data_IF_864520861319
#
_entry.id   IF_864520861319
#
_cell.length_a   1.000
_cell.length_b   1.000
_cell.length_c   1.000
_cell.angle_alpha   90.00
_cell.angle_beta   90.00
_cell.angle_gamma   90.00
#
_symmetry.space_group_name_H-M   'P 1'
#
loop_
_entity.id
_entity.type
_entity.pdbx_description
1 polymer ?
#
# COMPACT_ATOMS: atom_id res chain seq x y z
N UNK A 1 -3.36 6.32 34.67
CA UNK A 1 -4.42 5.32 33.95
C UNK A 1 -3.54 4.52 32.65
N UNK A 2 -2.82 3.27 32.89
CA UNK A 2 -2.36 2.77 31.63
C UNK A 2 -3.57 2.39 30.70
N UNK A 3 -3.36 2.85 29.69
CA UNK A 3 -4.61 2.53 28.51
C UNK A 3 -4.37 1.15 28.25
N UNK A 4 -5.45 0.80 27.73
CA UNK A 4 -4.97 -0.44 26.83
C UNK A 4 -4.21 -0.16 25.78
N UNK A 5 -3.25 -0.87 25.65
CA UNK A 5 -2.95 -0.31 24.09
C UNK A 5 -3.79 -1.65 23.54
N UNK A 6 -4.67 -1.52 22.95
CA UNK A 6 -5.21 -1.95 21.47
C UNK A 6 -4.06 -2.48 20.50
N UNK A 7 -4.11 -3.69 20.52
CA UNK A 7 -3.27 -3.98 19.16
C UNK A 7 -3.66 -3.21 18.26
N UNK A 8 -2.66 -3.00 16.95
CA UNK A 8 -2.81 -2.17 15.98
C UNK A 8 -3.37 -3.38 14.84
N UNK A 9 -4.26 -2.86 14.17
CA UNK A 9 -5.70 -3.78 13.74
C UNK A 9 -5.80 -3.42 12.21
N UNK A 10 -4.99 -3.16 10.75
CA UNK A 10 -5.22 -2.69 9.98
C UNK A 10 -6.07 -2.65 9.07
N UNK A 11 -6.89 -2.02 8.87
CA UNK A 11 -8.35 -2.14 7.97
C UNK A 11 -8.23 -1.62 6.75
N UNK A 12 -7.58 -1.26 5.85
CA UNK A 12 -7.11 -0.56 4.83
C UNK A 12 -5.39 -1.20 4.81
N UNK A 13 -5.18 -0.95 3.03
CA UNK A 13 -3.66 -1.47 2.77
C UNK A 13 -3.19 0.00 1.96
N UNK A 14 -2.70 0.65 1.64
CA UNK A 14 -2.15 1.19 0.35
C UNK A 14 -1.60 0.15 -0.65
N UNK A 15 -1.91 0.46 -2.02
CA UNK A 15 -1.29 -0.27 -3.56
C UNK A 15 -1.01 1.05 -4.41
N UNK A 16 0.30 0.68 -4.42
CA UNK A 16 0.68 1.78 -5.67
C UNK A 16 1.19 0.77 -6.56
N UNK A 17 0.90 1.50 -7.75
CA UNK A 17 0.92 0.81 -9.29
C UNK A 17 2.14 1.12 -10.36
N UNK A 18 2.47 2.14 -9.65
CA UNK A 18 3.77 2.90 -10.44
C UNK A 18 4.91 2.15 -10.20
N UNK A 19 5.01 0.50 -10.40
CA UNK A 19 6.71 -0.12 -10.11
C UNK A 19 7.89 0.34 -10.45
N UNK A 20 8.58 0.79 -9.56
CA UNK A 20 9.55 1.39 -10.95
C UNK A 20 10.09 2.93 -11.35
N UNK A 21 8.81 3.69 -10.59
CA UNK A 21 8.98 5.08 -10.57
C UNK A 21 9.24 5.77 -9.25
N UNK A 22 10.12 6.03 -8.71
CA UNK A 22 10.53 6.04 -7.54
C UNK A 22 9.72 7.78 -7.50
N UNK A 23 9.35 8.52 -8.19
CA UNK A 23 8.87 9.77 -7.86
C UNK A 23 7.45 9.67 -8.00
N UNK A 24 6.77 8.81 -8.99
CA UNK A 24 4.89 8.43 -9.15
C UNK A 24 5.08 7.59 -7.32
N UNK A 25 5.58 7.24 -7.20
CA UNK A 25 6.10 6.64 -5.68
C UNK A 25 6.10 7.09 -4.84
N UNK A 26 7.04 8.20 -4.46
CA UNK A 26 6.90 9.22 -3.85
C UNK A 26 5.56 10.41 -3.38
N UNK A 27 5.20 10.87 -4.76
CA UNK A 27 3.94 11.39 -4.88
C UNK A 27 3.05 10.59 -3.88
N UNK A 28 2.77 9.50 -4.63
CA UNK A 28 1.50 8.99 -3.58
C UNK A 28 1.28 8.33 -2.67
N UNK A 29 2.74 8.08 -2.34
CA UNK A 29 3.10 8.05 -0.38
C UNK A 29 2.95 9.10 0.47
N UNK A 30 3.51 10.09 0.01
CA UNK A 30 3.42 11.75 -0.03
C UNK A 30 1.84 12.01 0.73
N UNK A 31 1.25 12.18 -0.43
CA UNK A 31 -0.16 12.17 -0.39
C UNK A 31 -1.30 11.44 0.26
N UNK A 32 -0.87 9.97 0.46
CA UNK A 32 -1.40 9.23 1.93
C UNK A 32 -1.36 9.74 3.09
N UNK A 33 0.20 9.56 3.16
CA UNK A 33 0.46 10.25 4.43
C UNK A 33 0.04 11.29 5.13
N UNK A 34 -0.15 12.19 4.17
CA UNK A 34 -0.01 13.57 4.15
C UNK A 34 -1.70 13.76 4.90
N UNK A 35 -2.80 12.82 4.01
CA UNK A 35 -4.00 12.80 4.14
C UNK A 35 -4.30 11.85 5.78
N UNK A 36 -3.58 11.04 5.95
CA UNK A 36 -3.54 10.48 7.68
C UNK A 36 -3.20 11.21 8.63
N UNK A 37 -2.49 12.26 7.91
CA UNK A 37 -1.85 13.33 9.32
C UNK A 37 -3.38 14.29 9.66
N UNK A 38 -3.92 14.52 8.74
CA UNK A 38 -4.93 15.65 8.69
C UNK A 38 -5.67 14.79 10.02
N UNK A 39 -6.01 13.83 10.29
CA UNK A 39 -6.22 12.81 11.11
C UNK A 39 -5.68 12.48 12.63
N UNK A 40 -4.60 12.73 12.13
CA UNK A 40 -3.70 12.46 13.41
C UNK A 40 -3.62 13.88 14.62
N UNK A 41 -2.96 13.23 15.56
CA UNK A 41 -2.46 14.32 16.99
C UNK A 41 -0.87 14.24 17.00
N UNK A 42 -0.69 12.63 16.93
CA UNK A 42 1.06 12.78 17.02
C UNK A 42 1.31 11.47 15.82
N UNK A 43 2.57 11.91 15.77
CA UNK A 43 3.88 10.94 15.13
C UNK A 43 4.92 10.03 15.67
N UNK A 44 4.90 9.07 15.35
CA UNK A 44 6.44 8.59 16.01
C UNK A 44 6.91 8.30 14.35
N UNK A 45 8.61 8.37 14.52
CA UNK A 45 9.02 8.31 13.22
C UNK A 45 10.38 7.68 13.78
N UNK A 46 10.67 6.33 13.22
CA UNK A 46 12.13 5.65 13.45
C UNK A 46 13.20 5.99 12.18
N UNK A 47 13.84 6.92 12.66
CA UNK A 47 14.90 6.80 11.18
C UNK A 47 16.52 7.17 12.04
N UNK A 48 16.97 6.37 11.02
CA UNK A 48 18.96 6.30 10.97
C UNK A 48 19.07 8.08 11.26
N UNK A 49 19.42 8.36 12.01
CA UNK A 49 19.89 10.02 12.34
C UNK A 49 21.38 10.66 11.85
N UNK A 50 22.32 9.29 11.71
CA UNK A 50 23.88 9.02 10.92
C UNK A 50 23.58 9.63 9.33
N UNK A 51 22.83 8.71 8.77
CA UNK A 51 22.07 8.45 7.62
C UNK A 51 21.67 10.21 6.88
N UNK A 52 20.20 10.62 7.36
CA UNK A 52 20.36 11.65 7.29
C UNK A 52 20.96 13.43 7.24
N UNK A 53 21.86 13.15 8.68
CA UNK A 53 22.25 14.41 8.94
C UNK A 53 23.80 14.38 7.63
N UNK A 54 24.36 13.46 7.33
CA UNK A 54 25.47 13.53 6.13
C UNK A 54 24.95 14.22 4.94
N UNK A 55 23.50 14.10 4.61
CA UNK A 55 23.51 14.43 3.20
C UNK A 55 22.39 15.28 2.83
N UNK A 56 21.23 15.51 4.23
CA UNK A 56 20.38 16.45 4.36
C UNK A 56 20.34 16.87 5.65
N UNK A 57 21.40 17.98 5.95
CA UNK A 57 21.89 18.37 7.24
C UNK A 57 21.05 19.14 8.04
N UNK A 58 20.25 20.63 7.01
CA UNK A 58 19.21 21.02 7.37
C UNK A 58 17.62 20.59 7.79
N UNK A 59 17.65 19.07 6.97
CA UNK A 59 16.18 18.65 7.30
C UNK A 59 16.48 17.76 8.34
N UNK A 60 17.81 16.97 9.23
CA UNK A 60 17.68 16.74 10.25
C UNK A 60 17.85 17.52 11.40
N UNK A 61 18.19 18.71 11.26
CA UNK A 61 18.24 20.22 11.97
C UNK A 61 16.59 19.95 12.71
N UNK A 62 15.98 19.95 11.42
CA UNK A 62 14.07 20.81 11.72
C UNK A 62 13.86 19.62 12.44
N UNK A 63 13.89 18.58 11.61
CA UNK A 63 13.37 17.16 12.76
C UNK A 63 13.88 16.88 13.93
N UNK A 64 15.00 17.10 14.37
CA UNK A 64 15.12 17.19 15.43
C UNK A 64 14.96 18.31 16.27
N UNK A 65 14.75 19.28 15.85
CA UNK A 65 14.07 20.43 16.37
C UNK A 65 12.61 20.67 16.48
N UNK A 66 11.79 19.70 16.10
CA UNK A 66 10.30 19.49 15.85
C UNK A 66 9.73 18.30 17.10
N UNK A 67 11.18 17.45 16.89
CA UNK A 67 10.58 16.16 17.49
C UNK A 67 11.30 16.15 19.00
N UNK A 68 10.84 14.92 20.18
CA UNK A 68 11.73 14.77 21.13
C UNK A 68 12.38 13.22 21.18
N UNK A 69 13.19 12.53 21.52
CA UNK A 69 13.75 11.65 21.20
C UNK A 69 13.29 10.60 22.46
N UNK A 70 12.27 9.72 22.08
CA UNK A 70 12.23 8.80 23.01
C UNK A 70 12.92 7.37 23.17
N UNK A 71 13.58 6.97 21.91
CA UNK A 71 14.60 5.90 22.28
C UNK A 71 15.77 6.24 21.13
N UNK A 72 16.82 5.63 20.86
CA UNK A 72 17.15 5.03 20.37
C UNK A 72 17.43 5.62 18.36
N UNK A 73 16.94 5.89 17.82
CA UNK A 73 16.74 6.20 16.39
C UNK A 73 15.09 6.73 16.41
N UNK A 74 14.14 6.58 17.66
CA UNK A 74 12.92 6.94 17.89
C UNK A 74 12.36 8.02 18.35
N UNK A 75 11.77 8.77 17.54
CA UNK A 75 11.67 10.45 17.67
C UNK A 75 9.87 10.46 17.77
N UNK A 76 9.02 11.17 18.72
CA UNK A 76 7.76 11.31 18.87
C UNK A 76 7.92 13.02 18.71
N UNK A 77 6.57 12.95 17.70
CA UNK A 77 6.02 15.01 18.18
C UNK A 77 4.89 14.66 18.11
N UNK A 78 3.87 15.88 18.09
CA UNK A 78 2.64 16.05 17.88
C UNK A 78 3.13 16.99 16.03
N UNK A 79 2.14 16.48 15.45
CA UNK A 79 1.51 16.45 13.90
C UNK A 79 1.83 17.96 13.44
N UNK A 80 1.33 18.63 14.07
CA UNK A 80 1.57 20.63 13.62
C UNK A 80 2.85 20.67 13.86
N UNK A 81 4.25 19.93 14.60
CA UNK A 81 5.16 20.73 14.69
C UNK A 81 6.22 19.58 13.57
N UNK A 82 5.95 18.72 13.28
CA UNK A 82 6.78 18.20 12.04
C UNK A 82 6.05 17.81 10.61
N UNK A 83 4.87 18.47 10.46
CA UNK A 83 3.87 18.41 8.92
C UNK A 83 5.09 19.01 8.04
N UNK A 84 5.66 19.56 8.21
CA UNK A 84 6.66 20.12 7.08
C UNK A 84 7.85 19.50 6.98
N UNK A 85 8.70 19.19 7.81
CA UNK A 85 10.03 18.88 7.89
C UNK A 85 9.47 17.50 7.52
N UNK A 86 8.42 17.05 7.44
CA UNK A 86 7.96 15.09 7.37
C UNK A 86 7.64 15.56 5.70
N UNK A 87 7.21 16.55 5.75
CA UNK A 87 6.52 16.06 3.59
C UNK A 87 8.29 16.72 2.95
N UNK A 88 8.79 16.92 3.77
CA UNK A 88 10.33 17.58 2.82
C UNK A 88 10.70 15.89 3.09
N UNK A 89 11.18 15.33 3.77
CA UNK A 89 11.25 13.87 4.47
C UNK A 89 10.78 12.89 3.11
N UNK A 90 9.37 12.78 3.32
CA UNK A 90 8.44 11.92 2.39
C UNK A 90 9.02 12.26 0.96
N UNK A 91 9.51 13.49 0.61
CA UNK A 91 9.28 13.86 -0.55
C UNK A 91 10.72 13.82 -1.00
N UNK A 92 11.98 12.85 -0.93
CA UNK A 92 13.14 12.81 -1.08
C UNK A 92 12.84 11.90 -2.46
N UNK A 93 13.38 11.97 -3.49
CA UNK A 93 13.66 11.42 -4.31
C UNK A 93 14.77 10.26 -4.44
N UNK A 94 15.15 10.44 -3.89
CA UNK A 94 16.50 9.70 -3.44
C UNK A 94 16.74 8.09 -2.47
N UNK A 95 17.76 7.69 -2.46
CA UNK A 95 17.89 6.34 -2.00
C UNK A 95 17.81 7.06 -0.49
N UNK A 96 17.80 8.29 0.45
CA UNK A 96 17.66 8.38 1.63
C UNK A 96 16.34 8.08 2.06
N UNK A 97 15.09 8.28 1.02
CA UNK A 97 13.90 7.93 1.39
C UNK A 97 13.65 6.64 2.19
N UNK A 98 14.39 5.84 1.44
CA UNK A 98 14.18 4.40 2.11
C UNK A 98 15.27 4.11 3.33
N UNK A 99 16.47 4.14 3.48
CA UNK A 99 17.24 4.72 4.15
C UNK A 99 17.14 4.91 5.77
N UNK A 100 16.59 5.98 5.18
CA UNK A 100 16.56 7.03 6.52
C UNK A 100 15.24 7.01 7.09
N UNK A 101 13.97 7.17 6.60
CA UNK A 101 13.15 6.60 7.52
C UNK A 101 13.11 5.06 7.41
N UNK A 102 12.96 4.55 8.38
CA UNK A 102 13.20 3.03 8.75
C UNK A 102 11.28 2.69 8.84
N UNK A 103 10.79 3.88 9.62
CA UNK A 103 9.36 3.94 10.06
C UNK A 103 8.25 5.08 10.23
N UNK A 104 7.34 5.25 10.06
CA UNK A 104 6.61 6.11 10.48
C UNK A 104 5.37 5.46 10.77
N UNK A 105 5.11 6.10 11.82
CA UNK A 105 3.72 5.40 13.02
C UNK A 105 2.56 7.03 12.98
N UNK A 106 1.71 7.24 12.94
CA UNK A 106 0.58 7.91 13.03
C UNK A 106 -0.58 7.84 14.29
N UNK A 107 -0.45 8.30 15.15
CA UNK A 107 -1.79 8.11 16.07
C UNK A 107 -2.93 9.47 16.41
N UNK A 108 -4.19 8.91 16.99
CA UNK A 108 -4.79 9.98 17.58
C UNK A 108 -5.81 9.39 18.57
N UNK A 109 -5.42 10.11 19.20
CA UNK A 109 -5.94 9.77 20.82
C UNK A 109 -5.43 8.39 21.74
N UNK A 110 -4.07 8.63 20.94
CA UNK A 110 -3.38 7.47 21.83
C UNK A 110 -3.63 5.92 21.33
N UNK A 111 -4.52 6.41 20.36
CA UNK A 111 -4.31 4.96 18.94
C UNK A 111 -3.44 4.70 17.72
N UNK A 112 -3.26 3.35 17.68
CA UNK A 112 -2.67 3.91 16.01
C UNK A 112 -3.50 4.46 14.95
N UNK A 113 -3.17 5.04 13.82
CA UNK A 113 -3.68 5.24 12.54
C UNK A 113 -3.03 4.75 12.18
N UNK A 114 -1.94 4.73 11.46
CA UNK A 114 -1.37 4.20 10.33
C UNK A 114 0.06 3.94 10.95
N UNK A 115 0.39 2.49 10.19
CA UNK A 115 2.06 1.82 10.18
C UNK A 115 2.36 2.02 8.66
N UNK A 116 3.37 3.01 8.47
CA UNK A 116 3.86 2.87 7.11
C UNK A 116 5.56 2.66 7.10
N UNK A 117 6.41 1.71 6.54
CA UNK A 117 7.30 1.16 6.34
C UNK A 117 7.98 1.33 4.82
N UNK A 118 8.99 2.79 4.86
CA UNK A 118 9.02 3.01 3.19
C UNK A 118 9.68 1.48 2.31
N UNK A 119 10.61 0.32 2.95
CA UNK A 119 11.25 -0.19 1.98
C UNK A 119 10.98 -1.43 1.69
N UNK A 120 9.76 -1.44 2.71
CA UNK A 120 8.51 -2.36 2.36
C UNK A 120 7.15 -2.15 1.43
N UNK A 121 7.10 -0.70 1.00
CA UNK A 121 5.92 -0.25 0.94
C UNK A 121 4.56 -0.48 1.20
N UNK A 122 4.99 -0.94 2.84
CA UNK A 122 3.91 -0.96 3.55
C UNK A 122 3.52 -0.26 4.01
N UNK A 123 1.88 0.43 3.78
CA UNK A 123 1.16 1.91 4.05
C UNK A 123 -0.30 1.12 4.53
N UNK A 124 -0.78 1.15 5.99
CA UNK A 124 -1.52 0.43 6.38
C UNK A 124 -2.48 1.15 7.64
N UNK A 125 -3.52 1.52 7.58
CA UNK A 125 -4.59 2.21 7.97
C UNK A 125 -5.55 1.61 9.05
N UNK A 126 -5.89 1.63 10.35
CA UNK A 126 -6.89 1.19 11.27
C UNK A 126 -7.81 2.54 11.14
N UNK A 127 -8.94 2.53 10.46
CA UNK A 127 -10.55 3.41 9.64
C UNK A 127 -11.27 3.34 11.54
N UNK A 128 -11.13 2.50 12.01
CA UNK A 128 -11.32 3.03 13.49
C UNK A 128 -11.12 3.07 14.48
N UNK A 129 -9.75 4.03 13.99
CA UNK A 129 -8.88 4.81 15.07
C UNK A 129 -9.51 6.17 14.68
N UNK A 130 -10.05 6.66 13.21
CA UNK A 130 -9.97 7.79 12.93
C UNK A 130 -11.22 7.84 12.23
N UNK A 131 -12.31 8.63 12.26
CA UNK A 131 -13.58 8.65 11.18
C UNK A 131 -13.38 9.95 9.45
N UNK A 132 -13.46 9.06 8.81
CA UNK A 132 -13.34 9.64 7.15
C UNK A 132 -11.68 9.79 7.39
N UNK A 133 -11.18 9.13 7.71
CA UNK A 133 -9.53 8.87 6.78
C UNK A 133 -9.40 8.07 5.81
N UNK A 134 -10.42 7.29 5.73
CA UNK A 134 -10.50 6.08 4.78
C UNK A 134 -10.86 7.13 3.27
N UNK A 135 -11.78 7.68 3.49
CA UNK A 135 -12.15 8.83 2.21
C UNK A 135 -11.56 9.82 2.09
N UNK A 136 -10.83 10.93 2.93
CA UNK A 136 -9.39 11.51 2.90
C UNK A 136 -8.32 10.95 1.79
N UNK A 137 -8.07 9.68 2.42
CA UNK A 137 -6.52 8.86 1.58
C UNK A 137 -7.02 8.59 0.39
N UNK A 138 -8.14 7.72 0.29
CA UNK A 138 -8.83 7.58 -1.18
C UNK A 138 -8.92 8.62 -2.03
N UNK A 139 -9.43 9.92 -1.67
CA UNK A 139 -9.54 11.52 -2.49
C UNK A 139 -8.18 11.97 -2.64
N UNK A 140 -6.89 11.95 -1.53
CA UNK A 140 -5.51 12.55 -1.75
C UNK A 140 -4.97 11.46 -2.66
N UNK A 141 -5.22 10.43 -3.46
CA UNK A 141 -4.35 9.20 -4.11
C UNK A 141 -5.22 8.90 -5.16
N UNK A 142 -6.60 9.67 -5.73
CA UNK A 142 -7.27 9.79 -6.58
C UNK A 142 -6.71 10.14 -8.32
N UNK A 143 -5.55 11.08 -8.04
CA UNK A 143 -4.66 11.72 -9.10
C UNK A 143 -3.82 10.58 -9.17
N UNK A 144 -3.51 10.25 -8.16
CA UNK A 144 -1.96 8.98 -8.23
C UNK A 144 -2.47 7.95 -8.23
N UNK A 145 -1.32 7.21 -9.07
CA UNK A 145 -1.46 5.67 -9.41
C UNK A 145 -1.68 4.79 -8.15
N UNK A 146 -2.29 5.23 -6.95
CA UNK A 146 -2.48 4.43 -6.31
C UNK A 146 -3.82 3.75 -5.66
N UNK A 147 -4.63 3.36 -4.73
CA UNK A 147 -5.46 2.88 -4.13
C UNK A 147 -5.31 2.45 -2.69
N UNK A 148 -6.93 2.61 -2.40
CA UNK A 148 -6.65 2.25 -0.57
C UNK A 148 -7.44 0.97 -1.14
N UNK A 149 -7.49 -0.21 -0.24
CA UNK A 149 -7.86 -1.51 -0.52
C UNK A 149 -8.22 -2.00 0.62
N UNK A 150 -9.42 -2.61 1.23
CA UNK A 150 -9.51 -3.86 2.35
C UNK A 150 -8.09 -4.76 2.83
N UNK A 151 -7.68 -4.04 3.59
CA UNK A 151 -6.91 -5.35 4.40
C UNK A 151 -6.76 -6.85 4.73
N UNK A 152 -8.11 -7.30 4.78
CA UNK A 152 -8.59 -8.46 4.90
C UNK A 152 -8.67 -8.99 3.19
N UNK A 153 -8.60 -10.80 3.36
CA UNK A 153 -9.11 -11.31 2.30
C UNK A 153 -10.49 -10.71 1.69
N UNK A 154 -10.31 -10.39 0.67
CA UNK A 154 -11.77 -10.12 -0.08
C UNK A 154 -12.18 -11.33 -1.18
N UNK A 155 -11.15 -12.32 -1.24
CA UNK A 155 -11.69 -13.51 -2.08
C UNK A 155 -10.14 -14.61 -1.63
N UNK A 156 -11.06 -15.95 -1.42
CA UNK A 156 -10.50 -16.83 -1.35
C UNK A 156 -11.05 -18.03 -2.45
N UNK A 157 -10.34 -18.87 -3.11
CA UNK A 157 -10.72 -19.90 -4.32
C UNK A 157 -9.70 -20.82 -4.67
N UNK A 158 -10.04 -22.41 -5.30
CA UNK A 158 -9.19 -22.96 -6.05
C UNK A 158 -9.77 -22.66 -7.35
N UNK A 159 -8.61 -22.93 -8.03
CA UNK A 159 -8.86 -23.13 -9.45
C UNK A 159 -7.62 -24.17 -9.68
N UNK A 160 -7.78 -25.18 -11.17
CA UNK A 160 -6.77 -26.11 -11.05
C UNK A 160 -6.20 -26.88 -10.42
N UNK A 161 -6.44 -27.07 -9.05
CA UNK A 161 -5.96 -28.02 -8.11
C UNK A 161 -5.08 -27.03 -7.55
N UNK A 162 -4.92 -25.42 -7.30
CA UNK A 162 -4.25 -24.44 -6.56
C UNK A 162 -5.39 -24.17 -6.18
N UNK A 163 -4.60 -23.11 -4.46
CA UNK A 163 -5.26 -22.04 -3.71
C UNK A 163 -4.45 -21.12 -4.20
N UNK A 164 -5.85 -19.98 -4.21
CA UNK A 164 -5.84 -18.63 -4.56
C UNK A 164 -6.33 -17.88 -3.28
N UNK A 165 -5.81 -16.78 -3.00
CA UNK A 165 -6.17 -15.57 -1.85
C UNK A 165 -6.16 -14.41 -2.56
N UNK A 166 -7.00 -13.28 -2.34
CA UNK A 166 -7.05 -12.07 -2.81
C UNK A 166 -6.90 -11.42 -1.96
N UNK A 167 -5.62 -10.97 -0.97
CA UNK A 167 -5.64 -10.51 -0.10
C UNK A 167 -4.68 -9.43 -0.19
N UNK A 168 -5.30 -7.62 -0.04
CA UNK A 168 -4.51 -7.18 -0.58
C UNK A 168 -3.12 -6.69 0.39
N UNK A 169 -1.51 -6.36 -0.05
CA UNK A 169 -1.80 -5.74 -1.45
C UNK A 169 -1.49 -6.82 -2.61
N UNK A 170 -1.66 -8.18 -2.19
CA UNK A 170 -1.40 -9.27 -2.98
C UNK A 170 -2.51 -10.40 -3.12
N UNK A 171 -2.01 -10.94 -4.39
CA UNK A 171 -2.64 -12.06 -5.13
C UNK A 171 -1.52 -13.33 -4.55
N UNK A 172 -1.94 -14.52 -3.50
CA UNK A 172 -1.48 -15.48 -3.01
C UNK A 172 -1.68 -17.05 -3.72
N UNK A 173 -0.59 -17.66 -4.30
CA UNK A 173 -0.32 -18.45 -4.47
C UNK A 173 -0.13 -19.78 -3.37
N UNK A 174 -1.40 -20.81 -3.18
CA UNK A 174 -0.94 -21.29 -2.13
C UNK A 174 -0.01 -21.15 -0.84
N UNK A 175 -0.19 -19.99 -0.43
CA UNK A 175 0.36 -19.30 0.69
C UNK A 175 1.66 -19.01 1.18
N UNK A 176 2.50 -19.38 -0.53
CA UNK A 176 3.82 -19.51 -0.11
C UNK A 176 4.12 -18.50 -1.64
N UNK A 177 3.55 -18.05 -2.39
CA UNK A 177 4.14 -17.89 -3.41
C UNK A 177 2.84 -16.22 -3.63
N UNK A 178 3.46 -14.94 -3.37
CA UNK A 178 2.34 -13.61 -3.70
C UNK A 178 2.94 -12.98 -4.76
N UNK A 179 2.08 -12.20 -5.51
CA UNK A 179 1.99 -11.09 -6.44
C UNK A 179 1.26 -9.92 -6.13
N UNK A 180 2.10 -8.90 -6.38
CA UNK A 180 1.49 -7.70 -5.82
C UNK A 180 0.57 -6.84 -6.31
N UNK A 181 -0.55 -6.73 -6.32
CA UNK A 181 -1.53 -6.16 -6.90
C UNK A 181 -0.87 -4.53 -7.43
N UNK A 182 0.13 -3.56 -7.32
CA UNK A 182 0.81 -2.84 -7.64
C UNK A 182 0.98 -3.50 -9.28
N UNK A 183 1.16 -3.96 -9.74
CA UNK A 183 1.66 -4.43 -10.94
C UNK A 183 0.63 -5.34 -12.01
N UNK A 184 -0.69 -5.26 -11.54
CA UNK A 184 -2.10 -5.22 -12.04
C UNK A 184 -2.12 -4.55 -13.07
N UNK A 185 -2.26 -4.76 -14.32
CA UNK A 185 -2.28 -3.61 -15.21
C UNK A 185 -4.20 -3.95 -16.19
N UNK A 186 -4.74 -4.29 -16.44
CA UNK A 186 -5.74 -5.22 -16.43
C UNK A 186 -6.79 -6.12 -16.08
N UNK A 187 -7.92 -6.33 -16.25
CA UNK A 187 -8.75 -7.25 -15.52
C UNK A 187 -9.52 -7.59 -16.72
N UNK A 188 -10.04 -8.46 -17.18
CA UNK A 188 -11.03 -8.77 -18.16
C UNK A 188 -12.22 -10.22 -17.84
N UNK A 189 -13.27 -9.60 -17.81
CA UNK A 189 -14.56 -10.69 -17.54
C UNK A 189 -15.15 -11.35 -18.30
N UNK A 190 -15.15 -12.38 -18.87
CA UNK A 190 -16.21 -13.44 -19.50
C UNK A 190 -17.12 -14.03 -18.39
N UNK A 191 -18.54 -13.28 -18.76
CA UNK A 191 -19.78 -13.49 -17.79
C UNK A 191 -19.92 -14.98 -18.65
N UNK A 192 -20.20 -15.27 -19.65
CA UNK A 192 -21.03 -16.05 -20.62
C UNK A 192 -20.29 -17.28 -20.71
N UNK A 193 -18.21 -17.37 -20.38
CA UNK A 193 -17.61 -18.30 -19.81
C UNK A 193 -17.19 -18.94 -18.61
N UNK A 194 -17.35 -17.82 -17.87
CA UNK A 194 -17.41 -17.65 -16.38
C UNK A 194 -15.86 -17.56 -16.06
N UNK A 195 -15.33 -16.56 -16.72
CA UNK A 195 -13.57 -16.65 -16.98
C UNK A 195 -13.43 -15.20 -17.06
N UNK A 196 -12.25 -15.36 -15.42
CA UNK A 196 -11.24 -13.90 -15.10
C UNK A 196 -9.67 -14.02 -15.91
N UNK A 197 -9.13 -13.26 -16.61
CA UNK A 197 -8.54 -13.31 -17.02
C UNK A 197 -7.43 -11.52 -16.72
N UNK A 198 -6.20 -11.67 -16.19
CA UNK A 198 -5.24 -10.60 -15.46
C UNK A 198 -4.33 -10.74 -16.28
N UNK A 199 -4.00 -9.19 -16.61
CA UNK A 199 -2.87 -9.00 -17.63
C UNK A 199 -1.76 -7.87 -16.19
N UNK A 200 -0.75 -8.63 -16.24
CA UNK A 200 0.75 -8.01 -15.46
C UNK A 200 1.67 -7.19 -16.10
N UNK A 201 1.49 -5.93 -15.48
CA UNK A 201 2.47 -5.26 -16.24
C UNK A 201 4.26 -5.74 -16.37
N UNK A 202 4.71 -6.13 -17.26
CA UNK A 202 5.88 -6.70 -17.17
C UNK A 202 7.33 -5.57 -17.18
N UNK A 203 7.43 -5.37 -16.30
CA UNK A 203 8.36 -4.12 -15.85
C UNK A 203 9.63 -3.98 -16.96
N UNK A 204 9.99 -2.53 -17.00
CA UNK A 204 11.28 -2.44 -18.10
C UNK A 204 12.24 -2.92 -17.64
N UNK A 205 13.20 -3.53 -18.25
CA UNK A 205 14.62 -4.02 -18.27
C UNK A 205 14.97 -5.52 -18.00
N UNK A 206 16.48 -5.74 -18.33
CA UNK A 206 16.67 -7.02 -18.86
C UNK A 206 16.46 -7.79 -17.55
N UNK A 207 16.33 -7.28 -15.84
CA UNK A 207 16.26 -8.33 -14.90
C UNK A 207 14.96 -8.87 -14.71
N UNK A 208 13.82 -7.77 -15.14
CA UNK A 208 12.33 -8.45 -15.12
C UNK A 208 12.14 -9.32 -15.94
N UNK A 209 12.69 -9.06 -17.44
CA UNK A 209 12.79 -10.49 -18.51
C UNK A 209 13.10 -11.78 -17.83
N UNK A 210 14.23 -11.90 -16.77
CA UNK A 210 15.02 -12.74 -16.45
C UNK A 210 14.04 -13.25 -15.11
N UNK A 211 13.35 -12.40 -14.56
CA UNK A 211 12.75 -12.95 -13.57
C UNK A 211 11.61 -13.64 -13.90
N UNK A 212 10.98 -13.18 -14.97
CA UNK A 212 9.85 -14.03 -16.47
C UNK A 212 9.85 -15.36 -16.52
N UNK A 213 11.73 -15.41 -16.88
CA UNK A 213 12.11 -16.26 -17.31
C UNK A 213 12.28 -17.77 -16.19
N UNK A 214 12.18 -17.40 -15.19
CA UNK A 214 12.83 -18.17 -14.16
C UNK A 214 11.75 -18.02 -12.94
N UNK A 215 11.29 -16.76 -12.55
CA UNK A 215 10.29 -17.30 -11.17
C UNK A 215 8.96 -17.47 -11.66
N UNK A 216 7.94 -18.41 -10.39
CA UNK A 216 6.86 -18.44 -10.73
C UNK A 216 5.86 -17.78 -11.79
N UNK A 217 5.54 -18.22 -12.64
CA UNK A 217 4.64 -17.35 -13.60
C UNK A 217 3.23 -16.84 -12.68
N UNK A 218 2.76 -15.95 -13.27
CA UNK A 218 1.71 -14.97 -12.59
C UNK A 218 0.43 -15.42 -12.99
N UNK A 219 -0.23 -15.78 -12.08
CA UNK A 219 -1.75 -15.80 -12.89
C UNK A 219 -2.65 -15.08 -13.63
N UNK A 220 -2.51 -15.83 -15.34
CA UNK A 220 -3.17 -15.13 -16.05
C UNK A 220 -4.65 -15.06 -16.39
N UNK A 221 -4.83 -16.46 -15.96
CA UNK A 221 -6.57 -17.10 -16.15
C UNK A 221 -7.08 -18.10 -14.88
N UNK A 222 -8.58 -17.35 -14.90
CA UNK A 222 -9.21 -18.23 -13.77
C UNK A 222 -10.52 -18.70 -14.26
N UNK A 223 -10.73 -19.94 -14.32
CA UNK A 223 -12.02 -20.70 -14.81
C UNK A 223 -13.20 -21.12 -13.86
N UNK A 224 -14.14 -20.97 -13.74
CA UNK A 224 -14.85 -21.11 -13.31
C UNK A 224 -16.65 -22.17 -13.23
N UNK A 225 -16.43 -23.48 -12.41
CA UNK A 225 -17.57 -24.21 -12.94
C UNK A 225 -18.68 -23.38 -12.04
N UNK A 226 -18.73 -22.87 -11.18
CA UNK A 226 -19.67 -22.63 -10.74
C UNK A 226 -20.06 -20.67 -10.69
N UNK A 227 -21.35 -20.88 -11.23
CA UNK A 227 -21.55 -19.13 -11.12
C UNK A 227 -21.61 -18.01 -10.16
N UNK A 228 -21.73 -18.78 -8.44
CA UNK A 228 -21.92 -18.28 -7.81
C UNK A 228 -20.36 -18.02 -7.24
N UNK A 229 -19.14 -18.79 -7.45
CA UNK A 229 -17.95 -19.11 -6.82
C UNK A 229 -17.52 -17.73 -7.91
N UNK A 230 -17.57 -17.98 -9.52
CA UNK A 230 -17.29 -16.64 -10.64
C UNK A 230 -17.90 -15.47 -9.90
N UNK A 231 -19.20 -15.27 -9.29
CA UNK A 231 -19.47 -13.90 -9.19
C UNK A 231 -19.07 -13.38 -8.01
N UNK A 232 -19.03 -14.17 -6.96
CA UNK A 232 -18.12 -13.68 -5.82
C UNK A 232 -16.29 -13.69 -6.06
N UNK A 233 -15.53 -14.07 -6.57
CA UNK A 233 -14.44 -13.58 -7.46
C UNK A 233 -14.57 -12.69 -7.85
N UNK A 234 -15.18 -12.60 -8.93
CA UNK A 234 -15.65 -10.88 -9.93
C UNK A 234 -15.40 -9.83 -9.25
N UNK A 235 -16.83 -10.15 -8.09
CA UNK A 235 -16.58 -8.95 -7.36
C UNK A 235 -15.89 -8.61 -6.24
N UNK A 236 -14.64 -9.28 -6.07
CA UNK A 236 -13.56 -9.12 -5.54
C UNK A 236 -12.60 -8.24 -6.04
N UNK A 237 -12.56 -8.71 -7.34
CA UNK A 237 -11.50 -7.85 -8.61
C UNK A 237 -11.96 -6.23 -8.92
N UNK A 238 -13.80 -6.71 -8.99
CA UNK A 238 -13.68 -5.10 -9.11
C UNK A 238 -13.54 -4.14 -8.53
N UNK A 239 -13.59 -4.82 -7.25
CA UNK A 239 -12.90 -4.01 -5.91
C UNK A 239 -11.40 -3.40 -6.16
N UNK A 240 -10.90 -4.34 -6.14
CA UNK A 240 -9.88 -4.04 -6.94
C UNK A 240 -9.21 -2.78 -8.19
N UNK A 241 -10.25 -3.70 -9.13
CA UNK A 241 -9.99 -2.50 -10.20
C UNK A 241 -10.84 -0.94 -10.04
N UNK A 242 -11.80 -0.98 -9.57
CA UNK A 242 -11.97 0.55 -9.06
C UNK A 242 -11.36 0.89 -7.94
N UNK A 243 -11.01 0.49 -7.20
CA UNK A 243 -9.83 1.21 -6.15
C UNK A 243 -8.48 1.32 -7.04
N UNK A 244 -8.02 0.90 -7.96
CA UNK A 244 -6.87 1.10 -8.52
C UNK A 244 -7.22 1.67 -9.74
N UNK A 245 -8.14 2.35 -10.22
CA UNK A 245 -8.78 2.74 -11.74
C UNK A 245 -7.95 1.84 -12.77
N UNK A 246 -8.44 0.34 -12.80
CA UNK A 246 -7.57 -0.30 -13.71
C UNK A 246 -8.67 -0.25 -14.72
N UNK A 247 -8.59 -0.29 -16.37
CA UNK A 247 -8.93 -1.12 -17.10
C UNK A 247 -10.28 -2.32 -17.06
N UNK A 248 -11.22 -1.81 -17.30
CA UNK A 248 -12.36 -3.40 -17.46
C UNK A 248 -12.63 -3.29 -18.11
N UNK A 249 -12.68 -4.51 -18.80
CA UNK A 249 -13.37 -5.24 -19.94
C UNK A 249 -14.15 -6.16 -19.57
N UNK A 250 -15.36 -5.77 -19.56
CA UNK A 250 -16.67 -7.17 -19.53
C UNK A 250 -16.65 -7.34 -20.77
N UNK A 251 -17.45 -8.49 -21.14
CA UNK A 251 -18.11 -9.65 -22.60
C UNK A 251 -18.90 -10.44 -21.96
N UNK A 252 -20.31 -9.67 -22.09
CA UNK A 252 -21.56 -11.07 -21.94
C UNK A 252 -22.13 -11.58 -23.07
N UNK A 253 -22.64 -12.78 -23.16
CA UNK A 253 -23.31 -13.14 -24.25
C UNK A 253 -24.63 -12.57 -24.22
N UNK A 254 -25.09 -11.87 -25.44
CA UNK A 254 -26.29 -11.71 -25.82
C UNK A 254 -27.18 -12.89 -25.71
#
# INVERSE_FOLDING_TARGET
MAGQDHPFDPTHTLVITTSGDATAEASATAAAVGAVLDHADAVTLHLDPGALASDHPELAEQLRAATEQVDDGVLRAPVDRVREPLAALLNLTDVHRFVTLERLDASRDGRQLLHYVPDHTTFTVDATAAEGVVDSVSCAVADEHAGLLPAGTLAAWDADGTHYELTPPSLCVDGSTCFGLGALDGIAFDDGGRAIRLTWATGDGLLATVGTLLGPNRPERFEFDSPNRYADVAGAFETVADALGLELEKTGRR
#
